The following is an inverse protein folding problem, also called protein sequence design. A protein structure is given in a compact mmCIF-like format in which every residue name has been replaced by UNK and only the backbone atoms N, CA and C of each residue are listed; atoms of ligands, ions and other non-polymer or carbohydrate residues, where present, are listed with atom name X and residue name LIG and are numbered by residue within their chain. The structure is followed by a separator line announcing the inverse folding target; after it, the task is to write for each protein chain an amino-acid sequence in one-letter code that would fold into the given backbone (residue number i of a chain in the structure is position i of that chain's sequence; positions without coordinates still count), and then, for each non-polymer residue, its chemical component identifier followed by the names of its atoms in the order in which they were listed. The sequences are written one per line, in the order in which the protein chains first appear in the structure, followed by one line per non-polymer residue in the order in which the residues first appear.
data_IF_955636108907
#
_entry.id   IF_955636108907
#
_cell.length_a   1.000
_cell.length_b   1.000
_cell.length_c   1.000
_cell.angle_alpha   90.00
_cell.angle_beta   90.00
_cell.angle_gamma   90.00
#
_symmetry.space_group_name_H-M   'P 1'
#
loop_
_entity.id
_entity.type
_entity.pdbx_description
1 polymer ?
#
# COMPACT_ATOMS: atom_id res chain seq x y z
N UNK A 1 37.52 -9.59 53.83
CA UNK A 1 36.55 -8.71 53.38
C UNK A 1 36.63 -9.16 51.75
N UNK A 2 35.44 -9.98 51.75
CA UNK A 2 34.74 -10.22 50.06
C UNK A 2 33.89 -8.94 50.09
N UNK A 3 33.78 -7.94 49.22
CA UNK A 3 32.77 -7.62 48.55
C UNK A 3 32.15 -8.09 47.74
N UNK A 4 30.88 -8.36 47.44
CA UNK A 4 30.32 -9.46 46.13
C UNK A 4 29.94 -7.95 45.29
N UNK A 5 30.67 -8.38 44.02
CA UNK A 5 30.37 -7.60 42.50
C UNK A 5 28.92 -8.27 42.34
N UNK A 6 27.91 -7.16 42.39
CA UNK A 6 26.89 -6.93 41.87
C UNK A 6 26.98 -6.99 40.35
N UNK A 7 27.07 -8.33 40.04
CA UNK A 7 26.94 -8.23 38.12
C UNK A 7 25.06 -7.37 38.05
N UNK A 8 25.23 -6.69 37.59
CA UNK A 8 23.98 -6.11 36.92
C UNK A 8 23.88 -6.48 35.62
N UNK A 9 23.37 -7.69 35.40
CA UNK A 9 22.66 -8.29 34.18
C UNK A 9 21.74 -6.94 33.29
N UNK A 10 22.53 -6.64 32.34
CA UNK A 10 21.59 -5.34 31.72
C UNK A 10 20.77 -6.42 30.55
N UNK A 11 19.64 -6.53 30.92
CA UNK A 11 18.59 -6.93 30.54
C UNK A 11 18.26 -6.51 28.70
N UNK A 12 18.97 -6.59 28.00
CA UNK A 12 18.87 -5.94 26.60
C UNK A 12 17.18 -6.65 25.97
N UNK A 13 16.37 -5.88 25.99
CA UNK A 13 15.03 -6.13 25.52
C UNK A 13 15.22 -5.86 24.23
N UNK A 14 15.29 -6.92 23.00
CA UNK A 14 15.58 -6.49 21.96
C UNK A 14 13.86 -6.30 21.30
N UNK A 15 13.49 -4.94 21.29
CA UNK A 15 11.91 -4.93 20.44
C UNK A 15 12.16 -5.34 19.08
N UNK A 16 11.78 -6.52 19.03
CA UNK A 16 11.21 -6.74 17.87
C UNK A 16 10.51 -6.28 16.89
N UNK A 17 10.88 -5.57 16.03
CA UNK A 17 9.93 -4.28 14.88
C UNK A 17 8.85 -5.76 14.31
N UNK A 18 8.09 -5.74 14.59
CA UNK A 18 6.96 -6.70 13.83
C UNK A 18 7.32 -6.77 11.81
N UNK A 19 8.23 -8.01 11.52
CA UNK A 19 8.27 -8.45 10.44
C UNK A 19 7.21 -8.43 9.38
N UNK A 20 6.93 -6.54 8.61
CA UNK A 20 6.20 -7.18 7.61
C UNK A 20 7.78 -7.52 6.64
N UNK A 21 6.83 -8.01 5.49
CA UNK A 21 7.82 -8.34 5.01
C UNK A 21 7.71 -7.80 3.28
N UNK A 22 8.87 -6.45 3.63
CA UNK A 22 8.54 -5.13 2.93
C UNK A 22 9.63 -5.70 1.44
N UNK A 23 8.57 -5.30 0.58
CA UNK A 23 8.48 -5.51 -0.72
C UNK A 23 9.71 -4.71 -1.27
N UNK A 24 9.89 -4.98 -2.38
CA UNK A 24 11.28 -4.37 -2.74
C UNK A 24 10.73 -3.64 -4.11
N UNK A 25 10.87 -1.98 -3.87
CA UNK A 25 10.82 -1.12 -4.35
C UNK A 25 10.77 -1.53 -6.09
N UNK A 26 12.19 -1.25 -6.40
CA UNK A 26 13.09 -1.69 -7.62
C UNK A 26 12.26 -2.86 -8.41
N UNK A 27 11.80 -4.00 -7.68
CA UNK A 27 10.48 -5.02 -8.20
C UNK A 27 9.61 -4.32 -8.37
N UNK A 28 8.92 -3.51 -7.65
CA UNK A 28 7.71 -3.49 -7.42
C UNK A 28 7.31 -2.42 -8.83
N UNK A 29 8.24 -1.66 -9.37
CA UNK A 29 8.39 -0.39 -10.33
C UNK A 29 7.99 -1.50 -11.85
N UNK A 30 8.60 -2.73 -11.81
CA UNK A 30 8.16 -3.46 -12.94
C UNK A 30 7.24 -4.38 -12.85
N UNK A 31 6.44 -4.47 -11.86
CA UNK A 31 5.50 -4.59 -11.51
C UNK A 31 4.27 -3.44 -11.72
N UNK A 32 4.55 -2.24 -11.66
CA UNK A 32 3.83 -1.16 -12.13
C UNK A 32 3.62 -0.81 -12.85
N UNK A 33 4.36 -1.44 -14.30
CA UNK A 33 4.47 -1.12 -15.60
C UNK A 33 2.59 -2.08 -15.84
N UNK A 34 2.22 -2.98 -14.94
CA UNK A 34 0.84 -3.78 -15.30
C UNK A 34 -0.15 -2.53 -15.22
N UNK A 35 -0.04 -1.56 -14.15
CA UNK A 35 -0.70 -0.58 -13.72
C UNK A 35 -0.81 1.47 -14.79
N UNK A 36 0.21 1.34 -15.46
CA UNK A 36 0.49 2.33 -16.10
C UNK A 36 -0.57 2.74 -17.06
N UNK A 37 -0.90 1.65 -17.39
CA UNK A 37 -2.30 2.06 -18.87
C UNK A 37 -3.12 2.99 -18.18
N UNK A 38 -3.44 3.00 -16.89
CA UNK A 38 -4.22 3.69 -16.10
C UNK A 38 -4.02 4.65 -14.88
N UNK A 39 -2.87 4.20 -14.70
CA UNK A 39 -2.39 5.31 -13.69
C UNK A 39 -0.88 5.70 -13.44
N UNK A 40 -0.87 7.05 -13.18
CA UNK A 40 0.32 7.48 -12.63
C UNK A 40 0.90 7.81 -11.19
N UNK A 41 2.22 8.11 -11.09
CA UNK A 41 2.83 8.75 -9.90
C UNK A 41 4.01 9.28 -10.65
N UNK A 42 4.36 10.20 -9.41
CA UNK A 42 5.58 11.13 -9.82
C UNK A 42 4.97 12.87 -9.29
N UNK A 43 6.02 13.57 -9.59
CA UNK A 43 5.45 14.87 -9.20
C UNK A 43 4.43 15.63 -10.76
N UNK A 44 4.57 15.41 -11.72
CA UNK A 44 3.89 15.55 -13.00
C UNK A 44 2.55 14.53 -13.22
N UNK A 45 2.24 13.57 -12.40
CA UNK A 45 1.52 12.63 -12.46
C UNK A 45 -0.12 13.38 -12.42
N UNK A 46 -0.65 12.92 -13.73
CA UNK A 46 -2.45 13.24 -14.09
C UNK A 46 -3.05 12.09 -13.95
N UNK A 47 -4.37 12.44 -13.27
CA UNK A 47 -5.52 11.38 -13.38
C UNK A 47 -5.52 11.15 -14.90
N UNK A 48 -5.91 9.70 -15.28
CA UNK A 48 -5.93 9.15 -16.41
C UNK A 48 -7.45 8.55 -16.51
N UNK A 49 -7.36 7.33 -17.16
CA UNK A 49 -8.82 6.19 -16.35
C UNK A 49 -8.54 5.75 -14.86
N UNK A 50 -8.01 5.89 -14.06
CA UNK A 50 -7.71 5.93 -13.03
C UNK A 50 -7.46 6.99 -12.15
N UNK A 51 -7.23 7.15 -11.27
CA UNK A 51 -6.68 8.33 -10.59
C UNK A 51 -5.17 8.36 -10.46
N UNK A 52 -4.55 9.28 -9.99
CA UNK A 52 -3.29 9.27 -9.90
C UNK A 52 -2.84 8.78 -8.25
N UNK A 53 -1.52 7.90 -8.18
CA UNK A 53 -1.29 7.28 -6.59
C UNK A 53 -0.55 7.88 -5.79
N UNK A 54 0.06 9.03 -6.20
CA UNK A 54 0.96 9.74 -5.11
C UNK A 54 0.06 9.77 -3.83
N UNK A 55 0.58 9.12 -2.64
CA UNK A 55 0.71 9.38 -1.48
C UNK A 55 -0.77 8.06 -1.19
N UNK A 56 -1.00 7.00 -2.08
CA UNK A 56 -1.75 6.24 -1.83
C UNK A 56 -1.91 5.11 -0.43
N UNK A 57 -0.78 4.80 0.10
CA UNK A 57 -0.41 3.61 0.57
C UNK A 57 -0.60 4.55 1.79
N UNK A 58 -1.96 3.98 2.94
CA UNK A 58 -2.45 4.40 4.38
C UNK A 58 -3.54 5.69 4.08
N UNK A 59 -3.37 6.21 2.60
CA UNK A 59 -4.30 7.27 2.59
C UNK A 59 -5.71 6.66 2.41
N UNK A 60 -6.90 7.59 3.12
CA UNK A 60 -8.08 6.90 2.89
C UNK A 60 -8.39 6.95 1.44
N UNK A 61 -9.55 6.53 1.44
CA UNK A 61 -9.84 5.67 -0.24
C UNK A 61 -10.83 7.31 -0.37
N UNK A 62 -10.73 7.40 -1.64
CA UNK A 62 -11.51 8.56 -2.41
C UNK A 62 -11.33 10.21 -2.03
N UNK A 63 -9.73 10.31 -2.17
CA UNK A 63 -9.77 11.56 -1.68
C UNK A 63 -9.40 12.28 -2.98
N UNK A 64 -9.13 11.82 -4.08
CA UNK A 64 -8.72 12.73 -5.15
C UNK A 64 -10.02 13.74 -5.51
N UNK A 65 -10.02 15.02 -5.14
CA UNK A 65 -11.13 15.49 -5.64
C UNK A 65 -11.58 15.78 -7.27
N UNK A 66 -10.48 15.55 -8.08
CA UNK A 66 -10.59 16.00 -9.36
C UNK A 66 -11.02 14.23 -10.36
N UNK A 67 -11.16 13.36 -9.16
CA UNK A 67 -11.60 12.31 -9.99
C UNK A 67 -12.75 11.78 -9.40
N UNK A 68 -13.22 11.03 -10.48
CA UNK A 68 -14.47 10.43 -9.98
C UNK A 68 -14.50 9.11 -9.96
N UNK A 69 -14.40 8.76 -8.52
CA UNK A 69 -14.62 7.27 -8.64
C UNK A 69 -15.96 6.71 -8.61
N UNK A 70 -15.76 5.11 -8.23
CA UNK A 70 -17.35 4.18 -8.83
C UNK A 70 -17.66 4.28 -7.56
N UNK A 71 -18.80 4.16 -7.72
CA UNK A 71 -20.21 3.83 -6.62
C UNK A 71 -19.79 3.03 -5.81
N UNK A 72 -19.20 2.03 -6.02
CA UNK A 72 -18.74 1.04 -5.09
C UNK A 72 -17.33 1.46 -3.79
N UNK A 73 -16.47 2.14 -4.57
CA UNK A 73 -15.14 2.71 -3.86
C UNK A 73 -15.90 3.74 -3.18
N UNK A 74 -17.01 4.86 -3.44
CA UNK A 74 -17.24 5.81 -2.71
C UNK A 74 -18.22 5.68 -1.59
N UNK A 75 -18.96 4.13 -1.44
CA UNK A 75 -19.72 3.89 -0.75
C UNK A 75 -18.72 3.03 0.78
N UNK A 76 -17.36 2.62 0.05
CA UNK A 76 -16.40 2.42 1.06
C UNK A 76 -15.96 3.07 1.76
N UNK A 77 -15.70 4.00 0.85
CA UNK A 77 -14.91 5.24 1.27
C UNK A 77 -15.68 5.93 2.59
N UNK A 78 -16.87 5.86 2.26
CA UNK A 78 -18.04 6.63 3.46
C UNK A 78 -17.91 5.97 4.38
N UNK A 79 -17.76 4.40 4.40
CA UNK A 79 -17.86 3.31 5.23
C UNK A 79 -16.43 3.62 6.17
N UNK A 80 -15.21 4.31 6.19
CA UNK A 80 -13.93 4.34 6.30
C UNK A 80 -12.81 3.45 6.13
N UNK A 81 -12.73 2.87 4.57
CA UNK A 81 -11.60 2.71 3.85
C UNK A 81 -10.38 3.15 3.92
N UNK A 82 -9.55 2.69 4.91
CA UNK A 82 -7.98 3.53 4.63
C UNK A 82 -7.12 2.36 3.29
N UNK A 83 -6.25 2.68 2.42
CA UNK A 83 -5.60 2.10 1.74
C UNK A 83 -4.20 1.60 2.86
N UNK A 84 -4.73 1.24 3.37
CA UNK A 84 -3.04 0.71 4.48
C UNK A 84 -2.67 -0.89 3.47
N UNK A 85 -2.15 -1.27 4.21
CA UNK A 85 -1.17 -2.64 3.84
C UNK A 85 -1.95 -3.69 3.43
N UNK A 86 -3.22 -4.31 4.50
CA UNK A 86 -3.69 -5.66 4.50
C UNK A 86 -4.97 -5.17 3.22
N UNK A 87 -5.43 -3.87 3.15
CA UNK A 87 -6.52 -3.31 2.13
C UNK A 87 -6.18 -3.26 1.14
N UNK A 88 -4.71 -2.83 0.62
CA UNK A 88 -4.25 -3.10 -0.53
C UNK A 88 -3.47 -4.00 -1.39
N UNK A 89 -3.45 -4.81 -0.33
CA UNK A 89 -2.85 -6.50 -0.82
C UNK A 89 -3.96 -7.32 -1.21
N UNK A 90 -5.48 -7.37 -0.33
CA UNK A 90 -6.81 -7.43 -0.51
C UNK A 90 -6.74 -6.79 -1.91
N UNK A 91 -7.01 -5.94 -2.00
CA UNK A 91 -7.83 -5.21 -3.56
C UNK A 91 -6.95 -5.16 -4.68
N UNK A 92 -5.41 -5.73 -4.43
CA UNK A 92 -4.30 -6.04 -5.54
C UNK A 92 -4.27 -7.29 -6.29
N UNK A 93 -5.06 -8.40 -5.31
CA UNK A 93 -5.14 -9.69 -5.43
C UNK A 93 -6.21 -9.59 -6.22
N UNK A 94 -7.04 -9.27 -6.01
CA UNK A 94 -8.39 -9.67 -6.25
C UNK A 94 -9.42 -8.57 -6.02
N UNK A 95 -9.18 -7.59 -7.57
CA UNK A 95 -10.29 -6.31 -6.98
C UNK A 95 -11.59 -6.18 -7.18
N UNK A 96 -12.37 -7.30 -7.70
CA UNK A 96 -13.60 -7.46 -8.12
C UNK A 96 -14.33 -8.01 -6.54
N UNK A 97 -13.36 -8.65 -6.05
CA UNK A 97 -14.09 -9.79 -4.92
C UNK A 97 -13.70 -8.96 -3.48
N UNK A 98 -12.77 -7.91 -3.64
CA UNK A 98 -12.49 -6.88 -2.67
C UNK A 98 -13.58 -5.77 -2.53
N UNK A 99 -13.38 -5.33 -3.78
CA UNK A 99 -14.81 -4.68 -3.89
C UNK A 99 -15.82 -4.56 -5.28
N UNK A 100 -16.92 -4.94 -5.03
CA UNK A 100 -17.64 -5.47 -5.77
C UNK A 100 -18.09 -4.18 -6.67
N UNK A 101 -18.19 -4.06 -7.80
CA UNK A 101 -18.02 -2.83 -8.62
C UNK A 101 -17.68 -1.99 -8.88
N UNK A 102 -16.23 -2.56 -8.52
CA UNK A 102 -15.38 -1.64 -8.96
C UNK A 102 -15.12 -1.27 -10.51
N UNK A 103 -14.72 -0.58 -10.94
CA UNK A 103 -14.77 0.51 -12.51
C UNK A 103 -13.10 -0.11 -12.66
N UNK A 104 -12.36 -0.53 -11.97
CA UNK A 104 -10.96 -1.16 -12.18
C UNK A 104 -11.51 -2.32 -13.26
N UNK A 105 -10.49 -2.48 -14.57
CA UNK A 105 -10.62 -3.50 -15.22
C UNK A 105 -9.30 -4.64 -14.76
N UNK A 106 -9.22 -4.81 -13.63
CA UNK A 106 -7.95 -5.51 -13.56
C UNK A 106 -7.97 -6.55 -12.72
N UNK A 107 -7.74 -7.87 -13.15
CA UNK A 107 -7.85 -9.20 -12.57
C UNK A 107 -7.33 -9.17 -11.21
N UNK A 108 -6.15 -8.72 -11.18
CA UNK A 108 -5.35 -8.56 -9.87
C UNK A 108 -4.02 -9.23 -10.12
N UNK A 109 -3.40 -9.44 -9.52
CA UNK A 109 -1.67 -9.90 -9.03
C UNK A 109 -2.06 -11.12 -8.34
N UNK A 110 -1.32 -12.26 -9.06
CA UNK A 110 -1.55 -13.48 -8.69
C UNK A 110 -0.32 -14.53 -7.63
N UNK A 111 0.63 -13.04 -7.45
CA UNK A 111 1.89 -13.59 -6.59
C UNK A 111 1.83 -12.64 -5.47
N UNK A 112 2.26 -12.77 -3.76
CA UNK A 112 1.76 -12.31 -2.73
C UNK A 112 3.24 -11.24 -3.23
N UNK A 113 4.49 -11.83 -3.63
CA UNK A 113 5.67 -11.08 -3.85
C UNK A 113 5.44 -10.12 -5.18
N UNK A 114 4.65 -9.82 -5.70
CA UNK A 114 4.53 -8.82 -7.12
C UNK A 114 3.55 -7.91 -5.92
N UNK A 115 2.15 -8.40 -5.31
CA UNK A 115 1.71 -7.39 -4.22
C UNK A 115 2.66 -6.41 -3.59
N UNK A 116 3.33 -7.44 -2.50
CA UNK A 116 4.50 -6.85 -1.60
C UNK A 116 5.64 -5.60 -2.35
N UNK A 117 5.76 -6.12 -3.50
CA UNK A 117 7.14 -4.71 -4.05
C UNK A 117 6.11 -4.01 -4.86
N UNK A 118 5.11 -3.81 -5.11
CA UNK A 118 4.69 -3.08 -6.12
C UNK A 118 3.80 -1.99 -4.60
N UNK A 119 3.03 -2.36 -3.77
CA UNK A 119 3.38 -1.63 -2.48
C UNK A 119 4.65 -0.71 -1.94
N UNK A 120 5.46 -1.36 -2.06
CA UNK A 120 6.82 -0.80 -1.57
C UNK A 120 6.91 0.53 -2.68
N UNK A 121 6.94 0.13 -3.77
CA UNK A 121 7.13 0.92 -4.74
C UNK A 121 6.34 2.34 -4.46
N UNK A 122 5.02 1.73 -4.24
CA UNK A 122 4.28 3.12 -4.25
C UNK A 122 4.16 3.51 -2.91
N UNK A 123 4.93 3.05 -1.90
CA UNK A 123 5.51 4.24 -0.75
C UNK A 123 5.96 5.00 -1.03
N UNK A 124 7.00 4.88 -2.11
CA UNK A 124 8.14 6.01 -2.56
C UNK A 124 7.65 7.00 -2.71
N UNK A 125 6.23 7.15 -3.33
CA UNK A 125 5.53 8.18 -4.04
C UNK A 125 4.64 9.67 -2.75
N UNK A 126 5.23 10.63 -2.27
CA UNK A 126 4.33 11.08 -1.42
C UNK A 126 3.23 11.79 -1.55
N UNK A 127 2.30 12.00 -1.18
CA UNK A 127 1.05 12.78 -1.72
C UNK A 127 1.31 14.33 -2.36
N UNK A 128 0.92 14.96 -3.56
CA UNK A 128 1.70 16.21 -3.72
C UNK A 128 0.18 16.97 -3.62
#
# INVERSE_FOLDING_TARGET
MIKPILSTAAMIVALAAPAFAEGDAAKGEKVFKKCKACHAVGEDAKNKVGPTLNGIVGAPAGQNPDFKYSDALTEMAAGGLVWDDANLSAFLTKPKDFMKGTKMSFAGLRKEADVENVIAYLQTFPAQ
#
